data_IF_707725584782
#
_entry.id   IF_707725584782
#
_cell.length_a   1.000
_cell.length_b   1.000
_cell.length_c   1.000
_cell.angle_alpha   90.00
_cell.angle_beta   90.00
_cell.angle_gamma   90.00
#
_symmetry.space_group_name_H-M   'P 1'
#
loop_
_entity.id
_entity.type
_entity.pdbx_description
1 polymer ?
#
# COMPACT_ATOMS: atom_id res chain seq x y z
N UNK A 1 -15.03 -31.31 12.70
CA UNK A 1 -15.41 -29.29 12.41
C UNK A 1 -15.40 -29.35 11.22
N UNK A 2 -16.60 -29.18 10.27
CA UNK A 2 -16.09 -28.91 8.46
C UNK A 2 -15.48 -28.02 8.30
N UNK A 3 -14.60 -27.41 7.29
CA UNK A 3 -14.01 -26.32 6.67
C UNK A 3 -14.96 -25.95 5.90
N UNK A 4 -15.87 -25.05 6.55
CA UNK A 4 -16.54 -24.24 5.75
C UNK A 4 -15.35 -23.00 5.20
N UNK A 5 -15.07 -23.20 3.63
CA UNK A 5 -14.38 -22.47 2.93
C UNK A 5 -14.58 -20.77 3.69
N UNK A 6 -13.59 -20.69 4.37
CA UNK A 6 -12.92 -19.42 4.72
C UNK A 6 -12.87 -18.54 4.15
N UNK A 7 -14.20 -18.30 2.81
CA UNK A 7 -13.39 -17.10 1.82
C UNK A 7 -12.85 -15.93 2.21
N UNK A 8 -11.68 -15.85 2.50
CA UNK A 8 -10.86 -14.31 2.51
C UNK A 8 -11.27 -13.76 1.20
N UNK A 9 -12.53 -12.70 1.76
CA UNK A 9 -12.43 -11.86 0.34
C UNK A 9 -11.67 -10.58 0.24
N UNK A 10 -10.91 -11.12 -0.74
CA UNK A 10 -10.18 -9.92 -0.90
C UNK A 10 -10.50 -8.67 -2.00
N UNK A 11 -10.08 -7.33 -1.08
CA UNK A 11 -10.56 -6.31 -1.50
C UNK A 11 -9.56 -5.46 -2.33
N UNK A 12 -10.05 -4.74 -3.06
CA UNK A 12 -8.82 -3.89 -4.26
C UNK A 12 -8.82 -2.89 -3.56
N UNK A 13 -7.13 -2.65 -2.93
CA UNK A 13 -7.07 -1.54 -2.56
C UNK A 13 -5.61 -1.01 -3.87
N UNK A 14 -6.48 0.71 -4.39
CA UNK A 14 -5.20 1.52 -5.32
C UNK A 14 -4.30 1.89 -4.58
N UNK A 15 -2.85 1.54 -5.39
CA UNK A 15 -1.51 1.75 -4.56
C UNK A 15 -1.76 3.50 -5.95
N UNK A 16 -1.02 4.63 -5.12
CA UNK A 16 -0.13 4.95 -6.74
C UNK A 16 0.97 5.30 -6.45
N UNK A 17 1.92 5.15 -7.96
CA UNK A 17 3.32 5.27 -7.85
C UNK A 17 3.78 6.42 -8.76
N UNK A 18 4.69 6.78 -8.46
CA UNK A 18 5.29 7.94 -8.49
C UNK A 18 5.90 7.37 -10.04
N UNK A 19 6.20 8.05 -11.20
CA UNK A 19 7.15 7.33 -12.30
C UNK A 19 8.01 8.72 -12.90
N UNK A 20 8.89 8.99 -13.42
CA UNK A 20 9.17 9.78 -14.09
C UNK A 20 8.60 10.79 -15.82
N UNK A 21 7.40 9.79 -15.99
CA UNK A 21 6.25 9.91 -16.47
C UNK A 21 4.81 10.95 -16.08
N UNK A 22 4.60 10.91 -14.54
CA UNK A 22 4.04 10.94 -13.90
C UNK A 22 3.44 9.80 -12.92
N UNK A 23 2.32 9.82 -12.74
CA UNK A 23 1.55 9.26 -11.39
C UNK A 23 0.40 7.93 -12.13
N UNK A 24 0.69 6.80 -11.67
CA UNK A 24 0.14 5.67 -12.12
C UNK A 24 -0.53 4.59 -11.16
N UNK A 25 -1.50 4.12 -11.26
CA UNK A 25 -2.63 3.36 -10.15
C UNK A 25 -2.29 2.08 -10.51
N UNK A 26 -1.53 1.24 -9.57
CA UNK A 26 -2.38 -0.13 -9.85
C UNK A 26 -2.80 -0.66 -8.63
N UNK A 27 -3.41 -1.45 -9.26
CA UNK A 27 -4.94 -2.07 -8.72
C UNK A 27 -3.92 -3.47 -7.65
N UNK A 28 -4.20 -3.61 -6.31
CA UNK A 28 -3.12 -4.35 -5.02
C UNK A 28 -4.81 -5.43 -4.42
N UNK A 29 -5.15 -6.51 -4.69
CA UNK A 29 -5.72 -7.42 -3.99
C UNK A 29 -5.05 -7.70 -2.63
N UNK A 30 -6.04 -7.13 -1.58
CA UNK A 30 -5.22 -7.54 -0.04
C UNK A 30 -6.50 -8.46 0.23
N UNK A 31 -5.93 -9.17 1.30
CA UNK A 31 -6.63 -9.64 2.39
C UNK A 31 -6.50 -8.81 3.89
N UNK A 32 -6.99 -8.88 4.94
CA UNK A 32 -7.16 -8.94 6.33
C UNK A 32 -5.34 -8.50 7.25
N UNK A 33 -4.97 -9.69 6.14
CA UNK A 33 -3.53 -10.12 6.59
C UNK A 33 -2.38 -9.25 5.49
N UNK A 34 -2.83 -8.95 4.41
CA UNK A 34 -1.64 -8.72 3.77
C UNK A 34 -1.18 -7.02 4.42
N UNK A 35 0.22 -7.03 4.56
CA UNK A 35 1.06 -6.18 5.24
C UNK A 35 1.52 -5.14 4.28
N UNK A 36 1.75 -3.93 4.82
CA UNK A 36 1.94 -2.76 4.12
C UNK A 36 3.49 -3.52 3.03
N UNK A 37 4.38 -4.05 3.72
CA UNK A 37 5.21 -4.80 3.08
C UNK A 37 4.82 -5.62 1.74
N UNK A 38 4.03 -6.38 2.07
CA UNK A 38 3.37 -7.24 1.04
C UNK A 38 2.76 -6.13 -0.05
N UNK A 39 2.35 -5.03 -0.17
CA UNK A 39 1.68 -4.04 -0.86
C UNK A 39 2.70 -3.47 -1.62
N UNK A 40 4.06 -3.01 -0.76
CA UNK A 40 5.37 -2.67 -1.21
C UNK A 40 5.74 -3.41 -1.99
N UNK A 41 6.19 -4.52 -1.80
CA UNK A 41 7.05 -5.43 -2.71
C UNK A 41 6.19 -6.17 -3.81
N UNK A 42 4.80 -6.17 -3.62
CA UNK A 42 4.13 -5.78 -5.07
C UNK A 42 4.26 -4.92 -6.08
N UNK A 43 3.74 -3.92 -5.55
CA UNK A 43 4.00 -2.84 -6.23
C UNK A 43 5.67 -1.95 -7.24
N UNK A 44 5.77 -2.51 -6.01
CA UNK A 44 7.42 -1.67 -6.66
C UNK A 44 8.01 -2.46 -7.96
N UNK A 45 8.92 -1.72 -8.52
CA UNK A 45 9.83 -1.95 -9.78
C UNK A 45 11.25 -2.98 -9.34
N UNK A 46 11.34 -4.19 -9.87
CA UNK A 46 12.74 -5.00 -9.52
C UNK A 46 13.89 -4.33 -9.57
N UNK A 47 14.51 -4.23 -8.44
CA UNK A 47 15.18 -3.84 -8.58
C UNK A 47 15.85 -2.37 -8.35
N UNK A 48 14.45 -1.29 -7.82
CA UNK A 48 14.13 0.15 -7.42
C UNK A 48 13.99 0.12 -5.78
N UNK A 49 15.45 0.13 -5.24
CA UNK A 49 15.01 0.39 -3.49
C UNK A 49 16.15 1.53 -3.50
N UNK A 50 15.53 2.42 -2.57
CA UNK A 50 14.77 2.07 -1.09
C UNK A 50 13.34 2.69 -1.50
N UNK A 51 11.91 2.21 -1.07
CA UNK A 51 10.50 2.49 -1.26
C UNK A 51 9.89 2.63 -0.50
N UNK A 52 9.04 3.73 -0.09
CA UNK A 52 7.98 3.78 1.45
C UNK A 52 6.51 3.44 0.66
N UNK A 53 5.65 3.39 1.35
CA UNK A 53 4.23 3.16 1.27
C UNK A 53 3.66 4.06 2.08
N UNK A 54 3.05 4.96 1.62
CA UNK A 54 2.74 6.31 2.39
C UNK A 54 0.71 6.05 2.43
N UNK A 55 0.06 6.23 3.85
CA UNK A 55 -1.10 6.49 3.52
C UNK A 55 -1.47 8.38 3.74
N UNK A 56 -2.34 8.41 2.35
CA UNK A 56 -2.36 10.37 2.10
C UNK A 56 -4.40 10.32 2.45
N UNK A 57 -4.40 11.27 3.46
CA UNK A 57 -5.59 11.55 3.51
C UNK A 57 -5.62 13.13 4.14
N UNK A 58 -7.03 13.76 3.07
CA UNK A 58 -7.11 15.22 3.64
C UNK A 58 -6.85 15.95 4.73
N UNK A 59 -7.20 15.27 5.93
CA UNK A 59 -7.61 15.71 7.29
C UNK A 59 -6.82 15.04 8.08
N UNK A 60 -5.71 13.92 8.13
CA UNK A 60 -4.91 13.19 8.61
C UNK A 60 -3.41 13.41 8.30
N UNK A 61 -3.65 13.84 7.06
CA UNK A 61 -1.76 14.07 6.61
C UNK A 61 -1.06 13.18 6.30
N UNK A 62 -0.08 13.18 5.76
CA UNK A 62 0.80 11.82 5.74
C UNK A 62 1.24 10.95 6.54
N UNK A 63 0.90 9.58 6.28
CA UNK A 63 1.75 8.74 7.49
C UNK A 63 2.77 7.83 6.19
N UNK A 64 3.71 7.74 6.99
CA UNK A 64 4.58 6.39 6.41
C UNK A 64 4.04 5.27 7.24
N UNK A 65 4.15 3.80 6.30
CA UNK A 65 3.36 2.60 6.89
C UNK A 65 5.03 1.85 7.20
N UNK A 66 4.52 1.31 8.23
CA UNK A 66 5.96 0.41 8.69
C UNK A 66 5.62 -0.72 8.12
N UNK A 67 6.68 -1.60 7.97
CA UNK A 67 6.40 -2.54 7.28
C UNK A 67 4.90 -4.24 7.95
N UNK A 68 4.77 -4.16 9.33
CA UNK A 68 4.12 -4.90 9.50
C UNK A 68 2.33 -4.00 9.81
N UNK A 69 2.06 -2.79 9.14
CA UNK A 69 1.03 -2.15 9.31
C UNK A 69 0.27 -2.70 8.16
N UNK A 70 -1.21 -2.68 8.48
CA UNK A 70 -2.31 -3.25 7.88
C UNK A 70 -2.91 -2.62 6.97
N UNK A 71 -2.90 -2.70 5.34
CA UNK A 71 -3.44 -1.23 4.88
C UNK A 71 -4.92 -1.38 5.06
N UNK A 72 -5.68 -2.60 4.91
CA UNK A 72 -6.99 -2.66 5.58
C UNK A 72 -7.94 -1.81 6.79
N UNK A 73 -6.95 -2.18 7.92
CA UNK A 73 -7.12 -1.14 8.50
C UNK A 73 -6.65 0.12 9.14
N UNK A 74 -5.84 0.83 8.25
CA UNK A 74 -5.20 1.83 8.05
C UNK A 74 -6.93 2.54 7.19
N UNK A 75 -7.31 1.94 6.28
CA UNK A 75 -8.34 2.16 5.00
C UNK A 75 -9.77 2.16 6.30
N UNK A 76 -9.82 1.04 6.74
CA UNK A 76 -10.75 1.34 8.14
C UNK A 76 -10.78 2.51 8.60
N UNK A 77 -10.28 2.45 9.06
CA UNK A 77 -9.86 3.55 10.38
C UNK A 77 -9.86 5.25 10.08
N UNK A 78 -9.19 5.21 8.72
CA UNK A 78 -9.02 6.83 7.85
C UNK A 78 -10.38 6.79 6.79
N UNK A 79 -11.25 5.78 6.57
CA UNK A 79 -12.25 6.00 5.70
C UNK A 79 -11.61 6.13 4.38
N UNK A 80 -13.29 6.12 3.53
CA UNK A 80 -12.75 6.42 1.86
C UNK A 80 -12.13 6.97 0.98
N UNK A 81 -11.66 8.36 2.22
CA UNK A 81 -10.75 9.69 1.17
C UNK A 81 -8.96 9.16 1.38
N UNK A 82 -8.69 8.11 2.06
CA UNK A 82 -7.17 7.67 2.13
C UNK A 82 -7.15 6.89 1.02
N UNK A 83 -5.34 7.79 0.33
CA UNK A 83 -5.04 6.99 -0.73
C UNK A 83 -3.74 6.32 -0.52
N UNK A 84 -3.59 4.98 -0.85
CA UNK A 84 -2.06 4.38 -0.52
C UNK A 84 -1.19 4.94 -1.85
N UNK A 85 -0.12 5.05 -1.58
CA UNK A 85 0.97 6.27 -2.46
C UNK A 85 2.39 5.37 -2.45
N UNK A 86 3.20 4.32 -3.01
CA UNK A 86 4.24 4.86 -3.39
C UNK A 86 5.29 5.10 -3.68
N UNK A 87 6.32 5.52 -2.78
CA UNK A 87 7.12 6.37 -3.06
C UNK A 87 8.56 6.27 -3.16
N UNK A 88 9.11 6.29 -4.08
CA UNK A 88 11.20 5.96 -4.26
C UNK A 88 11.75 6.69 -3.56
N UNK A 89 12.74 6.58 -2.65
CA UNK A 89 13.44 7.71 -1.99
C UNK A 89 15.03 7.69 -2.67
N UNK A 90 14.92 8.65 -3.34
CA UNK A 90 16.26 8.93 -3.83
C UNK A 90 17.31 8.99 -2.63
N UNK A 91 18.40 8.14 -2.70
CA UNK A 91 19.15 7.79 -1.62
C UNK A 91 20.04 8.62 -1.31
N UNK A 92 20.45 9.67 -2.91
CA UNK A 92 21.44 10.19 -3.39
C UNK A 92 22.86 9.02 -3.41
N UNK A 93 23.42 9.21 -4.74
CA UNK A 93 24.98 9.62 -4.85
C UNK A 93 25.73 9.83 -4.00
N UNK A 94 25.78 8.71 -2.69
CA UNK A 94 27.22 9.14 -1.52
C UNK A 94 28.77 9.04 -2.59
#
# INVERSE_FOLDING_TARGET
MPAELMYIHQIIVRVWCESGAGWSATAVPVTPQTSARDVRDCCRDPGDDPCLLLSVHPLHGVHVLRDSELPLEVAEALGPEVQFVLKYVDVGKL
#
